data_IF_392236399849
#
_entry.id   IF_392236399849
#
_cell.length_a   1.000
_cell.length_b   1.000
_cell.length_c   1.000
_cell.angle_alpha   90.00
_cell.angle_beta   90.00
_cell.angle_gamma   90.00
#
_symmetry.space_group_name_H-M   'P 1'
#
loop_
_entity.id
_entity.type
_entity.pdbx_description
1 polymer ?
#
# COMPACT_ATOMS: atom_id res chain seq x y z
N UNK A 1 -13.37 1.06 -15.83
CA UNK A 1 -12.68 2.30 -15.44
C UNK A 1 -12.16 1.91 -14.33
N UNK A 2 -10.57 2.07 -14.27
CA UNK A 2 -9.37 2.09 -13.41
C UNK A 2 -9.45 2.96 -12.04
N UNK A 3 -9.55 4.04 -12.78
CA UNK A 3 -9.00 5.42 -11.92
C UNK A 3 -9.92 6.37 -11.67
N UNK A 4 -9.76 7.25 -10.92
CA UNK A 4 -10.89 8.10 -10.49
C UNK A 4 -10.63 9.69 -11.14
N UNK A 5 -11.00 10.58 -10.74
CA UNK A 5 -10.66 11.91 -10.90
C UNK A 5 -10.26 12.76 -9.92
N UNK A 6 -9.90 12.16 -8.78
CA UNK A 6 -9.42 12.54 -7.65
C UNK A 6 -8.11 12.97 -8.21
N UNK A 7 -7.06 13.67 -7.69
CA UNK A 7 -6.01 13.20 -7.96
C UNK A 7 -4.86 14.00 -6.49
N UNK A 8 -4.18 12.82 -6.40
CA UNK A 8 -3.21 13.05 -5.16
C UNK A 8 -1.98 13.57 -5.67
N UNK A 9 -0.72 14.35 -4.97
CA UNK A 9 0.44 15.10 -5.20
C UNK A 9 1.38 14.44 -4.77
N UNK A 10 2.56 14.65 -4.32
CA UNK A 10 3.83 14.33 -3.68
C UNK A 10 5.50 15.06 -4.61
N UNK A 11 6.02 15.97 -3.54
CA UNK A 11 7.14 16.14 -3.92
C UNK A 11 8.07 15.34 -3.38
N UNK A 12 9.19 14.85 -4.61
CA UNK A 12 9.97 13.84 -4.14
C UNK A 12 11.13 14.59 -4.74
N UNK A 13 12.22 14.44 -3.70
CA UNK A 13 13.53 15.13 -4.14
C UNK A 13 15.01 14.41 -4.22
N UNK A 14 15.22 14.85 -5.38
CA UNK A 14 16.14 14.16 -6.20
C UNK A 14 17.40 14.95 -6.30
N UNK A 15 18.46 14.16 -6.79
CA UNK A 15 19.91 14.45 -7.17
C UNK A 15 19.65 15.90 -8.16
N UNK A 16 18.74 16.22 -8.73
CA UNK A 16 18.50 17.09 -9.73
C UNK A 16 17.83 18.26 -9.19
N UNK A 17 17.11 17.77 -8.16
CA UNK A 17 16.30 18.74 -7.74
C UNK A 17 14.75 18.17 -7.42
N UNK A 18 14.26 18.90 -6.47
CA UNK A 18 12.49 18.73 -6.44
C UNK A 18 11.81 18.67 -7.59
N UNK A 19 11.04 17.53 -7.49
CA UNK A 19 9.90 16.85 -8.79
C UNK A 19 8.68 16.73 -8.16
N UNK A 20 8.14 17.22 -8.22
CA UNK A 20 6.41 17.02 -8.04
C UNK A 20 5.63 15.83 -8.77
N UNK A 21 5.46 14.84 -8.45
CA UNK A 21 4.32 13.28 -8.93
C UNK A 21 2.99 13.60 -8.59
N UNK A 22 2.29 13.30 -9.65
CA UNK A 22 1.14 13.58 -9.47
C UNK A 22 0.21 12.39 -10.20
N UNK A 23 -0.71 11.60 -9.23
CA UNK A 23 -1.57 10.32 -9.33
C UNK A 23 -3.07 11.00 -9.55
N UNK A 24 -3.56 10.22 -10.18
CA UNK A 24 -5.34 9.77 -10.31
C UNK A 24 -5.48 8.73 -8.76
N UNK A 25 -6.55 8.84 -8.37
CA UNK A 25 -6.85 7.75 -7.09
C UNK A 25 -7.73 6.49 -8.05
N UNK A 26 -7.60 5.45 -7.37
CA UNK A 26 -8.10 4.64 -7.86
C UNK A 26 -9.95 4.51 -7.91
N UNK A 27 -10.60 4.27 -8.69
CA UNK A 27 -11.82 4.17 -8.35
C UNK A 27 -12.61 2.89 -7.33
N UNK A 28 -13.39 3.93 -6.16
CA UNK A 28 -13.62 3.33 -5.39
C UNK A 28 -13.91 1.56 -5.31
N UNK A 29 -14.84 0.93 -6.20
CA UNK A 29 -14.90 -0.55 -6.16
C UNK A 29 -13.37 -0.94 -6.00
N UNK A 30 -13.06 -0.39 -7.35
CA UNK A 30 -11.31 -1.30 -7.32
C UNK A 30 -10.38 -1.08 -5.84
N UNK A 31 -10.30 0.24 -5.62
CA UNK A 31 -9.90 0.06 -4.22
C UNK A 31 -10.10 -0.83 -3.05
N UNK A 32 -11.63 -0.68 -2.94
CA UNK A 32 -12.20 -1.31 -2.00
C UNK A 32 -11.60 -2.72 -2.36
N UNK A 33 -11.90 -3.67 -2.98
CA UNK A 33 -11.50 -4.81 -3.98
C UNK A 33 -10.25 -4.78 -3.67
N UNK A 34 -8.60 -4.39 -3.64
CA UNK A 34 -7.71 -4.41 -3.32
C UNK A 34 -7.57 -4.17 -1.62
N UNK A 35 -7.94 -3.49 -1.02
CA UNK A 35 -8.18 -3.43 0.53
C UNK A 35 -8.52 -4.37 1.13
N UNK A 36 -9.63 -5.66 0.85
CA UNK A 36 -10.13 -6.40 0.99
C UNK A 36 -9.05 -7.43 0.50
N UNK A 37 -8.42 -7.78 -0.10
CA UNK A 37 -7.30 -8.68 -0.58
C UNK A 37 -6.18 -8.62 0.63
N UNK A 38 -5.68 -7.40 0.56
CA UNK A 38 -4.69 -6.90 1.77
C UNK A 38 -5.30 -6.87 3.22
N UNK A 39 -6.53 -6.88 3.14
CA UNK A 39 -7.18 -7.15 4.54
C UNK A 39 -6.35 -8.47 5.44
N UNK A 40 -7.29 -9.56 3.84
CA UNK A 40 -6.74 -11.35 4.33
C UNK A 40 -5.93 -11.59 4.42
N UNK A 41 -4.58 -10.70 3.89
CA UNK A 41 -2.88 -10.78 4.08
C UNK A 41 -2.81 -10.60 5.24
N UNK A 42 -3.00 -8.96 5.82
CA UNK A 42 -2.40 -8.92 7.16
C UNK A 42 -3.53 -9.35 8.12
N UNK A 43 -4.69 -10.11 8.07
CA UNK A 43 -5.48 -10.38 9.16
C UNK A 43 -4.77 -11.39 10.28
N UNK A 44 -3.86 -12.70 9.48
CA UNK A 44 -3.05 -13.74 10.41
C UNK A 44 -1.97 -12.93 11.01
N UNK A 45 -1.57 -11.55 10.69
CA UNK A 45 -0.28 -11.23 10.96
C UNK A 45 -0.67 -10.08 12.06
N UNK A 46 -1.45 -9.39 12.52
CA UNK A 46 -1.79 -8.38 13.30
C UNK A 46 -1.57 -7.96 14.40
N UNK A 47 -0.64 -8.79 15.27
CA UNK A 47 0.14 -8.86 16.26
C UNK A 47 1.04 -7.24 15.69
N UNK A 48 2.19 -7.95 14.85
CA UNK A 48 3.03 -7.12 14.28
C UNK A 48 2.78 -6.01 13.36
N UNK A 49 1.34 -5.79 12.75
CA UNK A 49 0.47 -4.42 12.55
C UNK A 49 -0.05 -3.50 13.69
N UNK A 50 -0.05 -4.15 14.41
CA UNK A 50 -0.95 -3.31 15.47
C UNK A 50 0.09 -2.49 16.37
N UNK A 51 1.08 -3.12 16.39
CA UNK A 51 2.55 -2.49 16.80
C UNK A 51 2.84 -1.45 15.69
N UNK A 52 3.14 -1.81 14.75
CA UNK A 52 3.53 -1.02 13.43
C UNK A 52 2.56 0.17 13.49
N UNK A 53 1.14 0.03 13.83
CA UNK A 53 0.56 1.20 13.51
C UNK A 53 0.17 2.42 14.87
N UNK A 54 0.63 1.98 16.01
CA UNK A 54 0.57 1.73 17.66
C UNK A 54 2.01 2.84 17.26
N UNK A 55 3.06 2.41 16.13
CA UNK A 55 3.96 3.30 16.21
C UNK A 55 3.93 4.54 15.81
N UNK A 56 4.76 5.52 16.29
CA UNK A 56 4.96 6.85 15.75
C UNK A 56 5.82 6.81 14.51
N UNK A 57 6.68 5.98 14.27
CA UNK A 57 7.67 5.40 13.07
C UNK A 57 6.91 4.91 12.09
N UNK A 58 6.37 5.72 10.92
CA UNK A 58 5.84 4.94 10.08
C UNK A 58 6.45 4.00 9.07
N UNK A 59 8.17 4.41 8.91
CA UNK A 59 8.98 3.03 8.31
C UNK A 59 8.38 1.95 8.65
N UNK A 60 8.24 1.78 10.19
CA UNK A 60 7.81 0.59 11.03
C UNK A 60 6.87 -0.12 10.42
N UNK A 61 5.92 0.16 10.17
CA UNK A 61 4.46 0.23 10.01
C UNK A 61 4.55 -0.23 7.85
N UNK A 62 5.64 0.31 7.16
CA UNK A 62 5.70 0.19 5.89
C UNK A 62 6.47 -1.26 5.60
N UNK A 63 7.34 -1.39 6.48
CA UNK A 63 8.36 -2.58 6.56
C UNK A 63 7.40 -3.68 6.92
N UNK A 64 6.35 -3.42 8.04
CA UNK A 64 6.19 -4.66 8.28
C UNK A 64 4.58 -5.11 6.96
N UNK A 65 4.06 -4.07 7.03
CA UNK A 65 3.08 -4.57 5.71
C UNK A 65 3.75 -4.60 4.82
N UNK A 66 4.58 -4.27 3.63
CA UNK A 66 5.48 -5.01 2.97
C UNK A 66 6.29 -6.09 3.16
N UNK A 67 6.40 -6.67 4.29
CA UNK A 67 7.34 -7.83 4.79
C UNK A 67 5.63 -9.03 4.65
N UNK A 68 4.72 -8.46 5.07
CA UNK A 68 3.56 -9.32 5.07
C UNK A 68 2.77 -9.55 3.59
N UNK A 69 2.38 -8.36 3.06
CA UNK A 69 2.83 -8.59 1.65
C UNK A 69 3.80 -9.85 1.18
N UNK A 70 4.93 -9.36 1.03
CA UNK A 70 6.28 -10.24 0.70
C UNK A 70 5.79 -11.82 1.09
N UNK A 71 5.43 -11.92 2.18
CA UNK A 71 5.34 -13.19 2.54
C UNK A 71 4.16 -14.40 2.54
N UNK A 72 3.21 -13.58 2.10
CA UNK A 72 1.20 -14.16 1.80
C UNK A 72 0.67 -13.78 0.29
N UNK A 73 1.37 -12.43 -0.32
CA UNK A 73 0.45 -12.60 -1.31
C UNK A 73 1.08 -13.04 -2.30
N UNK A 74 0.09 -13.99 -3.19
CA UNK A 74 0.53 -14.21 -4.52
C UNK A 74 1.82 -13.18 -5.67
N UNK A 75 2.13 -13.83 -6.47
CA UNK A 75 2.93 -13.25 -7.66
C UNK A 75 2.03 -12.21 -8.21
N UNK A 76 0.81 -12.84 -8.92
CA UNK A 76 -0.15 -12.09 -9.61
C UNK A 76 -0.67 -11.14 -8.30
N UNK A 77 -0.60 -11.19 -7.24
CA UNK A 77 -1.02 -10.33 -6.42
C UNK A 77 -0.44 -8.30 -6.36
N UNK A 78 1.03 -9.10 -6.47
CA UNK A 78 2.31 -8.22 -6.25
C UNK A 78 2.15 -7.50 -7.70
N UNK A 79 2.28 -8.26 -8.69
CA UNK A 79 1.92 -7.66 -10.24
C UNK A 79 1.10 -6.97 -10.65
N UNK A 80 -0.65 -7.14 -9.94
CA UNK A 80 -1.71 -6.41 -9.99
C UNK A 80 -1.73 -5.19 -9.23
N UNK A 81 -0.84 -5.67 -8.12
CA UNK A 81 -1.13 -4.07 -7.80
C UNK A 81 0.31 -2.95 -7.96
N UNK A 82 1.52 -3.27 -8.18
CA UNK A 82 2.65 -2.58 -8.83
C UNK A 82 2.00 -2.01 -9.87
N UNK A 83 1.36 -2.75 -11.09
CA UNK A 83 0.95 -2.12 -12.39
C UNK A 83 -0.09 -1.42 -11.96
N UNK A 84 -1.33 -1.50 -11.24
CA UNK A 84 -1.82 -0.82 -11.01
C UNK A 84 -1.98 0.50 -10.16
N UNK A 85 -0.83 0.33 -9.07
CA UNK A 85 -0.56 2.08 -8.96
C UNK A 85 0.40 2.78 -9.15
N UNK A 86 1.33 2.17 -9.93
CA UNK A 86 2.31 2.72 -10.82
C UNK A 86 1.57 3.20 -12.16
N UNK A 87 0.72 2.73 -12.32
CA UNK A 87 -0.12 3.31 -13.83
C UNK A 87 -1.34 4.64 -13.63
N UNK A 88 -1.36 4.64 -11.91
CA UNK A 88 -1.93 5.80 -11.87
C UNK A 88 -1.28 6.98 -11.80
N UNK A 89 -0.08 7.00 -12.32
CA UNK A 89 1.05 8.17 -12.23
C UNK A 89 0.08 8.94 -13.67
N UNK A 90 0.15 10.54 -13.32
CA UNK A 90 0.14 11.15 -14.84
C UNK A 90 1.25 11.33 -15.43
N UNK A 91 1.07 11.52 -16.68
CA UNK A 91 2.04 11.91 -17.43
C UNK A 91 2.29 13.44 -17.31
N UNK A 92 3.36 14.28 -18.19
CA UNK A 92 3.29 15.57 -18.64
C UNK A 92 1.52 16.40 -19.03
N UNK A 93 0.99 15.02 -20.19
CA UNK A 93 -0.49 15.44 -20.59
C UNK A 93 -1.49 15.44 -20.11
N UNK A 94 -0.89 15.00 -17.98
CA UNK A 94 -1.98 14.60 -17.27
C UNK A 94 -2.57 13.25 -17.06
N UNK A 95 -2.70 12.32 -18.43
CA UNK A 95 -2.99 11.17 -18.38
C UNK A 95 -2.30 9.97 -18.19
N UNK A 96 -2.99 9.08 -17.10
CA UNK A 96 -2.43 8.29 -16.21
C UNK A 96 -1.99 7.05 -17.66
N UNK A 97 -0.69 6.49 -17.05
CA UNK A 97 0.66 5.54 -17.14
C UNK A 97 -0.02 3.99 -17.12
N UNK A 98 -0.97 3.77 -18.07
CA UNK A 98 -2.07 2.83 -17.89
C UNK A 98 -1.33 1.13 -18.19
N UNK A 99 -0.17 1.56 -19.01
CA UNK A 99 0.46 -0.05 -19.61
C UNK A 99 2.21 0.06 -18.84
N UNK A 100 2.30 -0.97 -18.89
CA UNK A 100 3.83 -0.95 -18.92
C UNK A 100 4.94 -0.52 -19.57
N UNK A 101 4.81 -0.24 -20.93
CA UNK A 101 5.28 0.28 -21.32
C UNK A 101 5.25 1.74 -20.93
N UNK A 102 4.05 2.05 -20.78
CA UNK A 102 4.37 3.78 -20.64
C UNK A 102 4.95 4.19 -18.85
N UNK A 103 4.55 3.48 -18.09
CA UNK A 103 5.70 2.97 -16.84
C UNK A 103 6.84 2.66 -16.76
N UNK A 104 7.69 2.10 -17.75
CA UNK A 104 9.09 1.81 -18.20
C UNK A 104 9.42 3.19 -18.38
N UNK A 105 8.71 3.96 -19.48
CA UNK A 105 9.44 4.80 -20.07
C UNK A 105 9.30 6.14 -19.39
N UNK A 106 8.58 6.06 -18.47
CA UNK A 106 8.28 7.15 -17.16
C UNK A 106 9.42 6.64 -16.14
N UNK A 107 9.89 5.87 -16.38
CA UNK A 107 10.99 5.25 -15.16
C UNK A 107 12.26 5.51 -15.58
N UNK A 108 12.25 4.85 -17.23
CA UNK A 108 13.55 5.77 -18.04
C UNK A 108 14.06 7.20 -17.87
N UNK A 109 13.12 8.39 -17.94
CA UNK A 109 13.35 9.25 -17.92
C UNK A 109 12.63 9.83 -16.40
N UNK A 110 13.14 9.55 -15.21
CA UNK A 110 12.85 9.86 -14.06
C UNK A 110 14.51 9.87 -13.52
N UNK A 111 14.45 10.64 -12.01
CA UNK A 111 15.69 10.45 -11.43
C UNK A 111 14.81 9.80 -10.12
N UNK A 112 13.22 9.33 -9.29
CA UNK A 112 12.52 8.94 -8.56
C UNK A 112 12.62 7.58 -8.51
N UNK A 113 13.57 6.78 -7.42
CA UNK A 113 13.26 5.57 -7.58
C UNK A 113 12.42 4.99 -7.63
N UNK A 114 11.62 3.66 -8.59
CA UNK A 114 10.35 3.12 -8.67
C UNK A 114 9.74 2.48 -7.21
N UNK A 115 10.63 2.50 -5.92
CA UNK A 115 10.18 1.82 -4.78
C UNK A 115 9.41 2.62 -4.02
N UNK A 116 10.22 4.01 -4.19
CA UNK A 116 9.48 5.54 -3.32
C UNK A 116 7.67 5.76 -3.94
N UNK A 117 7.81 5.37 -4.94
CA UNK A 117 6.58 5.68 -5.70
C UNK A 117 5.76 4.58 -5.08
N UNK A 118 5.73 3.50 -5.23
CA UNK A 118 4.89 2.17 -4.76
C UNK A 118 4.26 2.35 -3.51
N UNK A 119 5.40 3.04 -2.82
CA UNK A 119 5.25 3.27 -1.10
C UNK A 119 4.59 4.02 -0.84
N UNK A 120 4.73 5.60 -1.74
CA UNK A 120 3.64 6.37 -1.67
C UNK A 120 2.06 6.12 -1.88
N UNK A 121 2.49 5.66 -3.40
CA UNK A 121 1.07 5.33 -3.87
C UNK A 121 -0.38 4.42 -2.71
N UNK A 122 1.23 3.37 -2.28
CA UNK A 122 0.23 1.78 -1.38
C UNK A 122 -0.31 3.10 -0.10
N UNK A 123 0.39 3.91 0.23
CA UNK A 123 -0.26 4.15 1.48
C UNK A 123 -1.19 5.05 1.33
N UNK A 124 -1.51 6.34 0.54
CA UNK A 124 -2.15 7.08 0.40
C UNK A 124 -3.51 5.94 -0.62
N UNK A 125 -3.28 5.18 -1.28
CA UNK A 125 -4.73 4.65 -2.52
C UNK A 125 -5.20 3.38 -1.46
N UNK A 126 -4.62 2.97 -0.72
CA UNK A 126 -4.59 1.87 0.06
C UNK A 126 -4.70 1.52 1.25
N UNK A 127 -3.40 1.96 1.85
CA UNK A 127 -3.16 1.84 3.25
C UNK A 127 -4.17 2.83 4.70
N UNK A 128 -4.31 4.02 4.19
CA UNK A 128 -4.82 5.27 4.75
C UNK A 128 -6.22 5.33 5.01
N UNK A 129 -6.60 4.80 3.64
CA UNK A 129 -8.55 4.67 3.18
C UNK A 129 -8.80 3.30 3.98
N UNK A 130 -8.00 2.09 4.11
CA UNK A 130 -8.09 1.19 5.05
C UNK A 130 -8.26 1.12 6.29
N UNK A 131 -7.20 2.19 6.81
CA UNK A 131 -6.64 2.37 8.21
C UNK A 131 -8.08 3.71 8.75
N UNK A 132 -8.76 4.33 8.25
CA UNK A 132 -10.00 5.02 8.41
C UNK A 132 -11.31 3.93 8.21
N UNK A 133 -11.32 2.98 7.88
CA UNK A 133 -12.05 1.90 7.91
C UNK A 133 -12.74 1.85 9.36
N UNK A 134 -14.32 2.47 9.51
CA UNK A 134 -14.90 2.15 10.64
C UNK A 134 -14.90 0.21 11.03
N UNK A 135 -15.35 -0.54 10.12
CA UNK A 135 -15.42 -1.92 10.40
C UNK A 135 -13.47 -2.49 10.52
N UNK A 136 -12.90 -1.84 10.12
CA UNK A 136 -11.49 -2.48 10.60
C UNK A 136 -10.95 -1.92 12.34
N UNK A 137 -11.61 -0.67 12.20
CA UNK A 137 -11.34 -0.04 13.67
C UNK A 137 -11.65 -1.01 14.59
N UNK A 138 -13.10 -1.27 14.41
CA UNK A 138 -13.79 -2.40 15.32
C UNK A 138 -13.53 -3.76 15.39
N UNK A 139 -12.63 -4.53 14.15
CA UNK A 139 -11.80 -5.29 14.03
C UNK A 139 -10.61 -5.55 14.88
N UNK A 140 -10.03 -4.53 14.38
CA UNK A 140 -8.58 -4.58 15.45
C UNK A 140 -8.26 -4.96 16.52
N UNK A 141 -8.91 -4.54 17.66
CA UNK A 141 -8.70 -5.12 19.01
C UNK A 141 -9.23 -6.58 19.37
N UNK A 142 -9.91 -6.93 18.47
CA UNK A 142 -10.26 -8.62 18.67
C UNK A 142 -9.52 -9.06 18.12
N UNK A 143 -8.69 -8.61 16.77
CA UNK A 143 -8.07 -9.46 16.16
C UNK A 143 -6.65 -9.76 17.43
N UNK A 144 -6.26 -8.69 17.68
CA UNK A 144 -4.94 -8.23 18.62
C UNK A 144 -5.75 -9.31 19.92
N UNK A 145 -6.69 -9.43 20.72
CA UNK A 145 -6.77 -10.23 21.75
C UNK A 145 -7.08 -11.71 21.19
N UNK A 146 -7.16 -12.01 20.10
CA UNK A 146 -7.18 -13.65 19.15
C UNK A 146 -5.41 -13.72 19.20
N UNK A 147 -4.83 -12.94 18.59
CA UNK A 147 -3.27 -13.36 18.20
C UNK A 147 -2.50 -13.28 19.74
N UNK A 148 -2.46 -12.56 20.70
CA UNK A 148 -2.25 -12.55 22.02
C UNK A 148 -2.29 -13.75 22.68
N UNK A 149 -4.04 -14.53 22.84
CA UNK A 149 -4.24 -15.51 23.52
C UNK A 149 -3.46 -16.68 22.39
N UNK A 150 -3.50 -16.89 21.21
CA UNK A 150 -3.04 -18.11 20.27
C UNK A 150 -1.04 -17.91 20.79
N UNK A 151 -0.68 -16.86 21.07
CA UNK A 151 0.89 -16.27 21.58
C UNK A 151 1.08 -16.92 23.09
N UNK A 152 0.23 -17.16 24.13
CA UNK A 152 -0.12 -17.73 25.42
C UNK A 152 -0.23 -18.95 25.32
N UNK A 153 -1.25 -19.36 24.69
CA UNK A 153 -1.09 -21.10 24.41
C UNK A 153 0.24 -22.00 24.05
N UNK A 154 0.60 -21.44 22.93
CA UNK A 154 1.88 -21.79 22.76
C UNK A 154 3.06 -21.82 23.22
N UNK A 155 2.82 -21.26 24.63
CA UNK A 155 3.74 -21.00 25.47
C UNK A 155 3.79 -21.71 26.63
N UNK A 156 2.81 -22.30 26.38
CA UNK A 156 2.50 -23.60 27.95
C UNK A 156 2.19 -25.03 26.93
N UNK A 157 3.09 -24.90 25.74
CA UNK A 157 3.37 -26.66 25.48
C UNK A 157 5.12 -26.48 25.44
N UNK A 158 5.90 -25.61 25.87
CA UNK A 158 7.63 -25.75 25.46
C UNK A 158 8.09 -26.21 27.25
#
# INVERSE_FOLDING_TARGET
MKYSDTIINKTFTTDKGDKIVKAVTLHAIKQGMLQFKLARVLAPAMGGVVDGMASKDRSLLYATVFNLIAAKATEELFEELQTLLLGSILDSSGEPLETVERINTYFANTSIHQFDLLVWLFEKQLLEPLLKSSALSGFMPKLKTIADNFMQENKEVE
#
